data_IF_416442490852
#
_entry.id   IF_416442490852
#
_cell.length_a   1.000
_cell.length_b   1.000
_cell.length_c   1.000
_cell.angle_alpha   90.00
_cell.angle_beta   90.00
_cell.angle_gamma   90.00
#
_symmetry.space_group_name_H-M   'P 1'
#
loop_
_entity.id
_entity.type
_entity.pdbx_description
1 polymer ?
#
# COMPACT_ATOMS: atom_id res chain seq x y z
N UNK A 1 27.47 12.45 -7.83
CA UNK A 1 26.31 11.19 -8.04
C UNK A 1 24.50 11.99 -7.75
N UNK A 2 23.67 11.53 -8.99
CA UNK A 2 22.63 11.72 -8.43
C UNK A 2 21.71 10.50 -8.80
N UNK A 3 21.02 10.39 -7.76
CA UNK A 3 20.07 9.70 -7.64
C UNK A 3 18.58 9.89 -8.22
N UNK A 4 18.54 9.37 -8.88
CA UNK A 4 16.97 9.61 -9.77
C UNK A 4 16.07 8.87 -8.99
N UNK A 5 15.04 9.68 -8.63
CA UNK A 5 13.94 9.78 -7.89
C UNK A 5 12.86 10.05 -8.52
N UNK A 6 12.15 8.84 -8.80
CA UNK A 6 10.36 9.28 -9.55
C UNK A 6 9.77 9.30 -8.71
N UNK A 7 9.21 10.27 -9.07
CA UNK A 7 7.95 10.77 -8.26
C UNK A 7 6.48 10.30 -8.70
N UNK A 8 5.47 9.58 -7.90
CA UNK A 8 3.92 9.23 -8.15
C UNK A 8 3.06 10.27 -7.37
N UNK A 9 2.56 10.24 -7.60
CA UNK A 9 1.36 10.77 -6.96
C UNK A 9 -0.36 10.37 -7.16
N UNK A 10 -0.98 10.08 -6.15
CA UNK A 10 -2.37 9.23 -5.79
C UNK A 10 -2.84 10.58 -5.38
N UNK A 11 -4.20 10.62 -5.57
CA UNK A 11 -5.94 11.43 -5.02
C UNK A 11 -6.73 10.52 -5.19
N UNK A 12 -7.17 9.99 -4.03
CA UNK A 12 -8.72 9.57 -3.64
C UNK A 12 -9.71 9.58 -2.60
N UNK A 13 -10.98 9.68 -2.83
CA UNK A 13 -12.03 9.77 -1.97
C UNK A 13 -12.99 8.67 -1.41
N UNK A 14 -12.88 8.49 -0.79
CA UNK A 14 -14.08 7.46 0.19
C UNK A 14 -14.81 8.05 0.72
N UNK A 15 -16.94 7.34 0.93
CA UNK A 15 -17.73 7.25 0.88
C UNK A 15 -18.36 6.30 1.88
N UNK A 16 -18.67 6.01 3.05
CA UNK A 16 -19.01 5.32 3.88
C UNK A 16 -20.39 5.78 4.72
N UNK A 17 -21.66 5.14 4.18
CA UNK A 17 -22.58 5.00 4.72
C UNK A 17 -22.78 3.86 5.96
N UNK A 18 -23.10 4.22 7.14
CA UNK A 18 -23.20 2.70 8.61
C UNK A 18 -24.57 3.34 8.74
N UNK A 19 -25.18 1.61 9.09
CA UNK A 19 -26.65 1.68 9.42
C UNK A 19 -26.44 1.65 10.92
N UNK A 20 -27.35 2.27 11.69
CA UNK A 20 -27.60 2.04 13.03
C UNK A 20 -26.52 1.37 13.98
N UNK A 21 -25.76 1.31 14.57
CA UNK A 21 -24.95 0.46 15.29
C UNK A 21 -23.76 1.04 15.61
N UNK A 22 -23.08 1.63 16.97
CA UNK A 22 -22.44 2.52 17.82
C UNK A 22 -21.00 2.03 17.81
N UNK A 23 -20.71 1.71 16.65
CA UNK A 23 -18.88 1.36 16.50
C UNK A 23 -18.50 2.60 15.82
N UNK A 24 -17.54 3.73 16.30
CA UNK A 24 -17.29 4.77 15.49
C UNK A 24 -16.70 4.03 14.14
N UNK A 25 -16.94 4.96 13.10
CA UNK A 25 -16.46 4.24 11.93
C UNK A 25 -15.15 4.73 11.36
N UNK A 26 -14.47 3.26 11.31
CA UNK A 26 -13.40 2.99 10.93
C UNK A 26 -12.81 3.11 9.26
N UNK A 27 -12.35 4.51 8.99
CA UNK A 27 -12.19 5.33 7.87
C UNK A 27 -10.56 5.47 8.39
N UNK A 28 -9.87 4.95 6.90
CA UNK A 28 -8.12 5.18 6.86
C UNK A 28 -7.80 6.65 7.73
N UNK A 29 -8.59 7.18 7.71
CA UNK A 29 -8.24 8.38 8.33
C UNK A 29 -8.04 8.59 10.38
N UNK A 30 -8.89 7.61 10.66
CA UNK A 30 -9.47 7.37 11.97
C UNK A 30 -7.64 6.94 12.63
N UNK A 31 -7.46 7.11 13.84
CA UNK A 31 -5.98 6.42 14.41
C UNK A 31 -7.25 5.64 15.20
N UNK A 32 -6.19 4.05 15.54
CA UNK A 32 -7.16 3.01 16.21
C UNK A 32 -6.92 3.40 17.51
N UNK A 33 -7.57 2.99 18.83
CA UNK A 33 -7.55 3.39 19.83
C UNK A 33 -6.19 2.47 20.51
N UNK A 34 -5.48 3.33 21.62
CA UNK A 34 -4.14 2.45 21.86
C UNK A 34 -4.78 0.58 22.35
N UNK A 35 -3.89 -0.02 22.07
CA UNK A 35 -3.95 -1.27 22.74
C UNK A 35 -4.62 -2.13 21.53
N UNK A 36 -5.28 -1.22 20.96
CA UNK A 36 -6.27 -2.11 19.61
C UNK A 36 -5.34 -2.25 18.62
N UNK A 37 -5.91 -3.79 17.98
CA UNK A 37 -5.38 -3.81 16.40
C UNK A 37 -6.68 -4.43 15.67
N UNK A 38 -6.17 -4.26 14.15
CA UNK A 38 -6.73 -4.50 13.16
C UNK A 38 -5.99 -5.41 11.97
N UNK A 39 -6.53 -6.26 11.71
CA UNK A 39 -5.94 -7.15 10.26
C UNK A 39 -7.02 -7.48 9.54
N UNK A 40 -6.76 -7.03 7.83
CA UNK A 40 -7.26 -7.10 6.88
C UNK A 40 -6.49 -8.08 6.23
N UNK A 41 -7.14 -8.97 5.75
CA UNK A 41 -5.88 -9.89 4.91
C UNK A 41 -7.06 -9.62 3.38
N UNK A 42 -6.14 -9.99 1.74
CA UNK A 42 -7.01 -9.72 0.53
C UNK A 42 -5.93 -10.92 -0.15
N UNK A 43 -6.77 -11.16 -0.78
CA UNK A 43 -6.70 -12.28 -1.52
C UNK A 43 -6.88 -11.75 -3.27
N UNK A 44 -5.58 -11.81 -4.03
CA UNK A 44 -6.07 -11.24 -5.22
C UNK A 44 -5.62 -12.59 -6.26
N UNK A 45 -6.61 -12.99 -7.20
CA UNK A 45 -6.08 -13.55 -8.48
C UNK A 45 -6.40 -13.07 -9.81
N UNK A 46 -5.35 -13.12 -10.93
CA UNK A 46 -5.45 -12.75 -11.95
C UNK A 46 -4.99 -13.56 -13.03
N UNK A 47 -5.86 -13.65 -14.26
CA UNK A 47 -5.34 -14.58 -15.63
C UNK A 47 -5.10 -13.57 -16.76
N UNK A 48 -3.27 -13.42 -17.19
CA UNK A 48 -3.22 -12.70 -18.71
C UNK A 48 -2.86 -13.80 -19.89
N UNK A 49 -3.18 -13.35 -20.80
CA UNK A 49 -1.94 -13.50 -22.15
C UNK A 49 -1.21 -12.95 -22.60
N UNK A 50 -0.29 -13.19 -23.50
CA UNK A 50 0.97 -12.68 -23.65
C UNK A 50 1.10 -11.73 -23.99
N UNK A 51 -0.45 -10.41 -24.18
CA UNK A 51 -0.91 -9.29 -24.76
C UNK A 51 -0.93 -8.66 -23.81
N UNK A 52 -1.22 -9.13 -22.03
CA UNK A 52 -1.61 -8.25 -21.49
C UNK A 52 -3.32 -8.19 -21.62
N UNK A 53 -4.50 -8.96 -22.75
CA UNK A 53 -5.11 -9.32 -22.06
C UNK A 53 -6.17 -10.17 -20.89
N UNK A 54 -7.08 -10.17 -20.72
CA UNK A 54 -7.80 -10.39 -19.42
C UNK A 54 -8.31 -12.01 -20.85
N UNK A 55 -7.68 -13.27 -20.36
CA UNK A 55 -8.53 -14.19 -20.99
C UNK A 55 -8.53 -15.29 -20.28
N UNK A 56 -9.69 -16.12 -20.50
CA UNK A 56 -9.77 -17.29 -19.32
C UNK A 56 -9.62 -18.66 -20.05
N UNK A 57 -7.73 -19.01 -20.27
CA UNK A 57 -7.31 -20.25 -20.59
C UNK A 57 -5.65 -20.30 -20.05
N UNK A 58 -4.93 -21.49 -19.97
CA UNK A 58 -4.00 -21.62 -18.73
C UNK A 58 -2.82 -21.47 -18.97
N UNK A 59 -1.97 -20.61 -18.68
CA UNK A 59 -0.65 -20.64 -18.09
C UNK A 59 0.24 -19.42 -17.49
N UNK A 60 -0.28 -18.31 -16.99
CA UNK A 60 -0.20 -17.80 -16.09
C UNK A 60 -0.88 -17.41 -14.93
N UNK A 61 -0.45 -17.80 -13.69
CA UNK A 61 -1.08 -17.70 -12.49
C UNK A 61 -0.35 -16.93 -11.60
N UNK A 62 -1.37 -15.44 -11.41
CA UNK A 62 -0.56 -14.84 -9.97
C UNK A 62 -1.21 -15.22 -9.17
N UNK A 63 -0.86 -15.56 -7.91
CA UNK A 63 -1.34 -15.57 -6.62
C UNK A 63 -0.44 -14.32 -5.71
N UNK A 64 -1.37 -13.32 -5.42
CA UNK A 64 -1.11 -12.17 -4.60
C UNK A 64 -2.07 -12.46 -3.06
N UNK A 65 -1.34 -12.49 -1.58
CA UNK A 65 -1.69 -12.74 -0.55
C UNK A 65 -1.33 -11.43 0.35
N UNK A 66 -2.23 -10.04 0.42
CA UNK A 66 -1.74 -9.44 1.20
C UNK A 66 -2.38 -9.33 2.34
N UNK A 67 -1.94 -8.76 3.57
CA UNK A 67 -2.73 -8.25 4.77
C UNK A 67 -2.16 -6.98 5.32
N UNK A 68 -3.14 -6.55 5.68
CA UNK A 68 -3.04 -5.03 6.21
C UNK A 68 -2.87 -5.05 7.36
N UNK A 69 -2.05 -4.38 8.84
CA UNK A 69 -2.20 -4.48 9.65
C UNK A 69 -2.05 -3.65 10.46
N UNK A 70 -2.81 -3.26 11.01
CA UNK A 70 -2.78 -1.64 11.87
C UNK A 70 -2.88 -2.06 13.32
N UNK A 71 -1.89 -1.18 14.20
CA UNK A 71 -2.33 -1.50 15.85
C UNK A 71 -2.18 -0.04 16.44
N UNK A 72 -2.81 0.34 17.21
CA UNK A 72 -3.21 1.85 18.23
C UNK A 72 -1.84 1.44 19.14
N UNK A 73 -0.85 2.06 18.96
CA UNK A 73 0.00 2.68 19.95
C UNK A 73 -0.18 3.35 20.68
N UNK A 74 -0.71 4.59 20.15
CA UNK A 74 -0.90 5.68 21.70
C UNK A 74 -2.43 6.32 21.01
N UNK A 75 -2.83 7.17 21.51
CA UNK A 75 -4.34 7.90 20.86
C UNK A 75 -3.61 8.86 19.91
N UNK A 76 -2.75 8.83 19.49
CA UNK A 76 -2.05 9.93 18.36
C UNK A 76 -1.11 9.33 17.25
N UNK A 77 -1.34 8.20 17.57
CA UNK A 77 -0.11 6.74 17.07
C UNK A 77 -0.55 6.35 16.52
N UNK A 78 -1.20 4.97 15.08
CA UNK A 78 -1.21 3.80 14.96
C UNK A 78 -0.15 3.49 13.96
N UNK A 79 0.34 2.61 14.40
CA UNK A 79 1.46 1.62 13.57
C UNK A 79 1.28 0.66 12.78
N UNK A 80 1.39 0.89 11.31
CA UNK A 80 0.70 -0.26 9.90
C UNK A 80 2.09 -0.83 9.32
N UNK A 81 1.27 -1.96 9.21
CA UNK A 81 2.55 -3.40 8.63
C UNK A 81 1.63 -3.39 7.56
N UNK A 82 1.88 -4.21 6.15
CA UNK A 82 1.34 -4.31 5.06
C UNK A 82 2.29 -5.55 4.22
N UNK A 83 2.34 -6.82 4.95
CA UNK A 83 3.21 -8.05 4.03
C UNK A 83 2.54 -8.30 3.18
N UNK A 84 3.38 -8.57 2.10
CA UNK A 84 2.82 -9.27 0.55
C UNK A 84 3.11 -10.40 0.57
N UNK A 85 2.59 -11.36 -0.05
CA UNK A 85 3.56 -12.85 -1.00
C UNK A 85 2.90 -12.86 -1.88
N UNK A 86 3.82 -12.86 -2.98
CA UNK A 86 3.91 -13.32 -4.45
C UNK A 86 4.38 -14.69 -4.59
N UNK A 87 3.16 -15.44 -5.40
CA UNK A 87 3.60 -16.56 -6.32
C UNK A 87 3.04 -16.68 -7.65
N UNK A 88 3.93 -16.75 -8.69
CA UNK A 88 3.99 -15.80 -10.29
C UNK A 88 4.19 -17.53 -10.81
N UNK A 89 3.36 -18.47 -11.62
CA UNK A 89 3.73 -19.75 -12.17
C UNK A 89 3.82 -18.69 -13.64
N UNK A 90 4.84 -18.93 -14.32
CA UNK A 90 5.25 -18.81 -15.79
C UNK A 90 5.94 -19.86 -16.24
N UNK A 91 5.09 -20.48 -17.30
CA UNK A 91 6.27 -21.95 -18.38
C UNK A 91 7.16 -21.20 -18.96
N UNK A 92 8.53 -21.60 -19.38
CA UNK A 92 9.29 -21.24 -20.09
C UNK A 92 8.97 -20.47 -21.69
N UNK A 93 9.68 -19.38 -22.25
CA UNK A 93 10.78 -18.65 -21.54
C UNK A 93 10.02 -17.52 -20.29
N UNK A 94 9.22 -17.33 -19.35
CA UNK A 94 9.44 -16.95 -18.72
C UNK A 94 9.91 -17.11 -17.85
N UNK A 95 9.69 -16.17 -16.58
CA UNK A 95 10.23 -16.02 -15.25
C UNK A 95 9.21 -16.57 -14.12
N UNK A 96 9.25 -17.63 -13.42
CA UNK A 96 8.41 -17.99 -11.99
C UNK A 96 9.25 -17.13 -10.75
N UNK A 97 8.36 -16.68 -10.19
CA UNK A 97 8.67 -15.80 -8.72
C UNK A 97 7.77 -16.37 -7.55
N UNK A 98 8.27 -16.62 -6.12
CA UNK A 98 7.60 -17.49 -5.27
C UNK A 98 8.62 -16.85 -4.17
N UNK A 99 7.61 -15.65 -3.27
CA UNK A 99 8.30 -15.00 -2.15
C UNK A 99 7.55 -13.74 -1.99
N UNK A 100 8.34 -13.09 -0.90
CA UNK A 100 7.81 -11.54 -0.18
C UNK A 100 7.30 -11.08 -1.58
N UNK A 101 6.24 -10.35 -1.71
CA UNK A 101 5.88 -8.99 -3.03
C UNK A 101 6.51 -7.96 -2.23
N UNK A 102 5.82 -6.33 -2.69
CA UNK A 102 5.89 -5.58 -2.15
C UNK A 102 5.50 -5.19 -0.91
N UNK A 103 6.42 -4.84 -0.04
CA UNK A 103 5.68 -4.82 1.81
C UNK A 103 5.66 -3.39 2.16
N UNK A 104 5.14 -2.89 3.35
CA UNK A 104 5.17 -1.65 3.78
C UNK A 104 5.42 -1.71 5.31
N UNK A 105 6.01 -0.69 5.96
CA UNK A 105 5.85 -0.55 6.94
C UNK A 105 5.66 1.10 7.46
N UNK A 106 4.76 1.16 8.20
CA UNK A 106 4.44 2.71 7.81
C UNK A 106 4.10 3.22 9.76
N UNK A 107 4.08 4.48 9.94
CA UNK A 107 3.58 5.26 10.94
C UNK A 107 2.24 6.60 10.75
N UNK A 108 1.09 6.05 11.08
CA UNK A 108 0.24 7.03 10.75
C UNK A 108 0.01 7.69 12.62
N UNK A 109 -0.04 9.49 11.85
CA UNK A 109 -0.15 10.33 13.36
C UNK A 109 -1.38 11.28 13.18
N UNK A 110 -1.69 11.18 14.20
CA UNK A 110 -3.22 12.10 14.23
C UNK A 110 -2.92 13.72 14.35
N UNK A 111 -3.21 14.45 13.65
CA UNK A 111 -2.83 15.84 13.80
C UNK A 111 -3.65 16.64 14.04
N UNK A 112 -4.69 15.87 13.78
CA UNK A 112 -6.48 17.19 14.19
C UNK A 112 -6.84 15.90 14.50
N UNK A 113 -8.02 16.09 15.90
CA UNK A 113 -9.29 15.03 16.34
C UNK A 113 -10.56 16.41 16.76
N UNK A 114 -11.83 16.26 16.56
CA UNK A 114 -12.60 16.49 17.00
C UNK A 114 -13.74 15.86 17.09
N UNK A 115 -14.80 15.83 17.61
CA UNK A 115 -16.20 14.77 17.58
C UNK A 115 -16.41 14.89 16.17
N UNK A 116 -16.32 15.31 15.13
CA UNK A 116 -16.55 15.35 14.07
C UNK A 116 -15.88 15.20 12.67
N UNK A 117 -14.24 15.48 13.05
CA UNK A 117 -13.54 16.05 11.81
C UNK A 117 -11.94 14.48 12.53
N UNK A 118 -11.76 14.76 11.62
CA UNK A 118 -10.18 13.84 11.56
C UNK A 118 -9.01 14.28 10.57
N UNK A 119 -7.35 14.48 10.88
CA UNK A 119 -6.95 14.59 10.05
C UNK A 119 -6.03 14.22 10.54
N UNK A 120 -5.20 13.01 9.54
CA UNK A 120 -3.80 12.49 10.17
C UNK A 120 -3.16 12.26 9.07
N UNK A 121 -1.63 12.06 9.07
CA UNK A 121 -1.00 11.68 8.21
C UNK A 121 0.08 10.40 8.63
N UNK A 122 0.32 9.72 7.35
CA UNK A 122 0.97 8.34 7.27
C UNK A 122 2.29 9.12 6.67
N UNK A 123 3.32 7.97 7.20
CA UNK A 123 4.99 7.56 6.51
C UNK A 123 4.99 6.62 6.45
N UNK A 124 5.65 5.84 5.56
CA UNK A 124 5.81 4.72 4.91
C UNK A 124 6.63 3.92 4.57
N UNK A 125 7.70 2.76 4.54
CA UNK A 125 9.03 2.24 3.73
C UNK A 125 8.52 1.04 3.13
N UNK A 126 8.22 1.18 1.87
CA UNK A 126 7.59 0.49 1.29
C UNK A 126 8.96 -0.67 0.88
N UNK A 127 9.08 -1.87 0.35
CA UNK A 127 10.37 -3.03 -0.26
C UNK A 127 9.95 -2.40 -1.79
N UNK A 128 11.06 -3.07 -2.21
CA UNK A 128 10.76 -3.21 -3.87
C UNK A 128 10.53 -3.79 -4.71
N UNK A 129 9.24 -5.03 -3.68
CA UNK A 129 8.94 -5.73 -4.25
C UNK A 129 9.57 -7.34 -5.20
N UNK A 130 10.12 -8.66 -4.88
CA UNK A 130 11.10 -9.69 -5.21
C UNK A 130 10.28 -9.69 -7.04
N UNK A 131 9.15 -9.81 -7.11
CA UNK A 131 9.41 -9.74 -8.87
C UNK A 131 9.64 -8.52 -9.61
N UNK A 132 9.95 -7.82 -9.40
CA UNK A 132 10.39 -6.66 -10.17
C UNK A 132 12.06 -6.38 -9.64
N UNK A 133 12.88 -6.82 -8.69
CA UNK A 133 14.50 -6.29 -8.54
C UNK A 133 15.11 -7.21 -9.65
N UNK A 134 14.81 -8.07 -10.28
CA UNK A 134 15.38 -9.00 -10.68
C UNK A 134 15.48 -8.49 -12.38
N UNK A 135 13.86 -8.14 -12.91
CA UNK A 135 13.54 -8.42 -14.28
C UNK A 135 13.87 -6.90 -15.16
N UNK A 136 14.82 -6.09 -14.79
CA UNK A 136 15.54 -5.30 -15.73
C UNK A 136 17.16 -5.67 -16.17
N UNK A 137 17.25 -6.33 -17.19
CA UNK A 137 18.61 -6.95 -17.16
C UNK A 137 20.09 -6.26 -17.25
N UNK A 138 20.81 -6.58 -17.61
CA UNK A 138 22.15 -6.36 -17.17
C UNK A 138 22.91 -4.84 -17.33
N UNK A 139 21.51 -4.04 -17.25
CA UNK A 139 21.75 -2.42 -17.35
C UNK A 139 20.38 -1.61 -16.43
N UNK A 140 19.56 -2.38 -15.80
CA UNK A 140 18.43 -2.38 -14.91
C UNK A 140 19.05 -1.76 -13.97
N UNK A 141 18.51 -0.47 -13.38
CA UNK A 141 17.94 0.21 -12.50
C UNK A 141 17.26 -0.44 -11.47
N UNK A 142 17.96 -0.86 -10.50
CA UNK A 142 16.86 -1.87 -9.54
C UNK A 142 16.64 -1.07 -8.72
N UNK A 143 15.12 -0.91 -8.39
CA UNK A 143 14.52 -0.02 -7.11
C UNK A 143 14.63 -0.93 -5.83
N UNK A 144 15.44 -0.23 -5.03
CA UNK A 144 16.01 -0.31 -3.78
C UNK A 144 14.85 -0.43 -2.40
N UNK A 145 14.03 0.52 -2.37
CA UNK A 145 13.06 0.79 -1.50
C UNK A 145 12.17 2.35 -1.73
N UNK A 146 10.87 2.32 -1.54
CA UNK A 146 10.07 3.45 -1.64
C UNK A 146 9.58 3.61 -0.66
N UNK A 147 9.55 5.67 -0.13
CA UNK A 147 9.07 5.94 0.66
C UNK A 147 7.61 6.74 0.09
N UNK A 148 6.62 6.12 0.76
CA UNK A 148 5.25 6.70 0.75
C UNK A 148 5.14 8.12 2.02
N UNK A 149 4.48 8.64 1.51
CA UNK A 149 3.70 9.94 2.45
C UNK A 149 2.71 10.10 2.17
N UNK A 150 1.32 9.89 3.19
CA UNK A 150 -0.31 9.91 3.05
C UNK A 150 -0.79 11.02 4.01
N UNK A 151 -1.09 11.88 3.08
CA UNK A 151 -1.98 13.05 3.84
C UNK A 151 -3.88 12.47 3.92
N UNK A 152 -4.74 12.29 4.89
CA UNK A 152 -5.70 11.61 5.39
C UNK A 152 -6.71 12.61 6.09
N UNK A 153 -7.74 13.24 5.43
CA UNK A 153 -8.89 13.99 6.26
C UNK A 153 -10.41 13.26 6.20
N UNK A 154 -10.87 13.02 7.40
CA UNK A 154 -11.77 12.36 7.73
C UNK A 154 -12.98 13.00 8.01
N UNK A 155 -14.37 13.25 7.86
CA UNK A 155 -15.39 13.94 8.27
C UNK A 155 -16.91 12.94 8.68
N UNK A 156 -17.11 13.29 9.74
CA UNK A 156 -18.77 12.57 10.03
C UNK A 156 -19.89 13.42 9.51
N UNK A 157 -20.85 12.40 9.07
CA UNK A 157 -22.04 13.56 8.31
C UNK A 157 -23.20 12.80 8.54
N UNK A 158 -24.46 13.35 8.88
CA UNK A 158 -25.45 12.70 9.21
C UNK A 158 -26.45 12.98 7.92
N UNK A 159 -26.91 11.71 7.13
CA UNK A 159 -27.61 12.04 6.03
C UNK A 159 -28.99 11.04 5.67
N UNK A 160 -30.43 12.16 6.33
CA UNK A 160 -31.38 11.00 6.08
C UNK A 160 -31.32 10.38 7.59
N UNK A 161 -30.76 11.32 8.81
CA UNK A 161 -30.93 10.24 10.06
C UNK A 161 -30.08 8.84 9.89
N UNK A 162 -29.26 8.83 9.24
CA UNK A 162 -27.83 7.92 9.35
C UNK A 162 -26.80 8.85 9.66
N UNK A 163 -26.16 8.10 10.52
CA UNK A 163 -24.64 8.01 10.73
C UNK A 163 -23.84 8.06 9.82
N UNK A 164 -22.68 8.07 8.98
CA UNK A 164 -22.00 8.38 8.11
C UNK A 164 -20.30 9.15 8.01
N UNK A 165 -19.74 8.71 6.93
CA UNK A 165 -18.59 9.72 7.18
C UNK A 165 -17.73 9.70 5.55
N UNK A 166 -17.27 10.98 5.25
CA UNK A 166 -16.79 11.31 4.23
C UNK A 166 -14.90 11.14 4.75
N UNK A 167 -14.15 10.54 3.11
CA UNK A 167 -12.83 10.40 3.64
C UNK A 167 -11.82 10.81 2.66
N UNK A 168 -11.01 11.83 2.66
CA UNK A 168 -9.73 12.59 1.15
C UNK A 168 -8.95 11.71 2.00
N UNK A 169 -8.05 11.48 0.59
CA UNK A 169 -6.39 10.84 1.32
C UNK A 169 -5.84 11.45 -0.32
N UNK A 170 -4.47 11.66 -0.25
CA UNK A 170 -3.74 12.30 -0.80
C UNK A 170 -2.33 11.31 -0.89
N UNK A 171 -1.68 10.74 -1.53
CA UNK A 171 -0.62 10.40 -1.62
C UNK A 171 1.15 10.30 -2.25
N UNK A 172 1.80 10.30 -1.92
CA UNK A 172 3.12 10.47 -2.97
C UNK A 172 4.26 9.30 -2.30
N UNK A 173 4.54 8.89 -3.22
CA UNK A 173 5.49 7.73 -3.46
C UNK A 173 7.23 7.94 -3.93
N UNK A 174 8.06 8.33 -3.13
CA UNK A 174 9.55 8.90 -3.45
C UNK A 174 10.58 7.11 -3.87
N UNK A 175 10.69 6.87 -5.25
CA UNK A 175 11.36 5.70 -5.33
C UNK A 175 13.14 5.68 -5.23
N UNK A 176 13.61 4.86 -4.32
CA UNK A 176 15.61 4.87 -4.50
C UNK A 176 15.26 4.23 -5.22
N UNK A 177 16.48 4.82 -6.35
CA UNK A 177 16.82 3.88 -7.43
C UNK A 177 18.75 3.49 -6.93
N UNK A 178 19.07 2.44 -7.04
CA UNK A 178 20.49 2.10 -7.11
C UNK A 178 20.77 1.53 -8.76
N UNK A 179 21.62 2.53 -9.32
CA UNK A 179 22.52 2.41 -10.23
C UNK A 179 23.98 1.12 -9.89
N UNK A 180 24.74 0.34 -10.74
CA UNK A 180 25.61 0.14 -10.21
C UNK A 180 26.53 1.04 -10.68
N UNK A 181 27.54 1.50 -10.00
CA UNK A 181 29.06 2.23 -10.38
C UNK A 181 29.56 1.54 -11.05
N UNK A 182 29.90 1.22 -12.14
CA UNK A 182 31.40 0.93 -12.22
C UNK A 182 32.17 1.03 -12.06
N UNK A 183 32.66 0.00 -10.61
CA UNK A 183 33.89 -0.11 -10.16
C UNK A 183 35.10 -0.59 -11.22
N UNK A 184 35.76 0.11 -11.74
CA UNK A 184 36.77 -0.40 -12.57
C UNK A 184 37.66 -1.47 -11.87
N UNK A 185 38.17 -2.51 -12.42
CA UNK A 185 39.42 -3.60 -12.14
C UNK A 185 40.43 -2.24 -12.09
N UNK A 186 41.27 -2.71 -10.92
CA UNK A 186 42.93 -2.51 -10.69
C UNK A 186 43.41 -3.60 -12.10
#
# INVERSE_FOLDING_TARGET
MRIPCFLLALIAAAVGLIGAGTEAARGGAWLLPPGDGQVIADTFFYAFNAQGHLIPVPSYKKFELGTYMEYGLTSRLTLVAAPSYDSIRNPPPGQSYNGLGESEIAARVGLYRSDASVVSFQAGLRSPGGSFADSLGPFGVRRAASLDLRGMAGHNVVVAGMEGFVEAQGAIAFTLAISRANIGSI
#
